data_IF_179231762957
#
_entry.id   IF_179231762957
#
_cell.length_a   1.000
_cell.length_b   1.000
_cell.length_c   1.000
_cell.angle_alpha   90.00
_cell.angle_beta   90.00
_cell.angle_gamma   90.00
#
_symmetry.space_group_name_H-M   'P 1'
#
loop_
_entity.id
_entity.type
_entity.pdbx_description
1 polymer ?
#
# COMPACT_ATOMS: atom_id res chain seq x y z
N UNK A 1 8.20 4.42 1.89
CA UNK A 1 7.10 5.86 2.28
C UNK A 1 5.86 5.20 3.02
N UNK A 2 5.56 5.82 3.94
CA UNK A 2 4.14 5.93 4.40
C UNK A 2 3.30 6.99 4.05
N UNK A 3 1.64 6.74 4.07
CA UNK A 3 1.17 8.02 3.45
C UNK A 3 -0.48 7.38 4.41
N UNK A 4 -1.53 8.27 4.75
CA UNK A 4 -2.44 8.65 5.16
C UNK A 4 -3.28 8.27 3.57
N UNK A 5 -4.04 7.25 3.53
CA UNK A 5 -4.56 7.15 2.12
C UNK A 5 -5.69 7.56 1.80
N UNK A 6 -6.45 8.17 3.30
CA UNK A 6 -7.38 9.08 2.84
C UNK A 6 -7.33 10.50 2.53
N UNK A 7 -6.15 10.73 2.24
CA UNK A 7 -5.98 12.09 1.59
C UNK A 7 -5.38 12.38 -0.01
N UNK A 8 -5.46 10.63 -0.20
CA UNK A 8 -4.97 10.77 -1.62
C UNK A 8 -5.67 10.15 -2.83
N UNK A 9 -6.06 10.16 -4.05
CA UNK A 9 -7.12 9.69 -4.95
C UNK A 9 -6.25 8.32 -5.33
N UNK A 10 -5.62 7.82 -4.79
CA UNK A 10 -4.64 6.53 -4.75
C UNK A 10 -3.29 6.77 -4.89
N UNK A 11 -2.65 5.49 -5.26
CA UNK A 11 -1.31 5.75 -5.68
C UNK A 11 -0.80 6.17 -7.02
N UNK A 12 -1.70 6.05 -7.98
CA UNK A 12 -1.23 6.12 -9.63
C UNK A 12 -1.14 7.60 -9.74
N UNK A 13 -0.22 8.45 -10.43
CA UNK A 13 -0.84 9.56 -10.63
C UNK A 13 -1.94 9.96 -11.48
N UNK A 14 -2.65 10.97 -11.47
CA UNK A 14 -3.89 11.56 -12.21
C UNK A 14 -3.66 12.78 -12.46
N UNK A 15 -4.25 13.58 -13.56
CA UNK A 15 -3.91 14.41 -14.05
C UNK A 15 -4.30 16.39 -13.03
N UNK A 16 -5.75 15.84 -12.44
CA UNK A 16 -6.17 16.36 -11.81
C UNK A 16 -6.32 16.52 -9.65
N UNK A 17 -5.80 15.07 -9.61
CA UNK A 17 -5.83 14.87 -8.17
C UNK A 17 -4.64 14.91 -7.78
N UNK A 18 -4.84 14.61 -6.04
CA UNK A 18 -3.90 14.54 -5.11
C UNK A 18 -3.13 13.59 -4.87
N UNK A 19 -2.42 12.35 -5.48
CA UNK A 19 -2.10 11.28 -5.55
C UNK A 19 -0.35 11.04 -5.04
N UNK A 20 -0.43 9.98 -4.17
CA UNK A 20 1.09 9.74 -3.47
C UNK A 20 1.95 9.56 -4.59
N UNK A 21 1.94 9.13 -5.70
CA UNK A 21 2.86 9.08 -7.23
C UNK A 21 3.16 10.74 -7.68
N UNK A 22 1.88 11.46 -7.42
CA UNK A 22 2.02 12.84 -7.72
C UNK A 22 2.87 13.64 -7.31
N UNK A 23 2.79 13.94 -5.80
CA UNK A 23 3.34 14.80 -4.43
C UNK A 23 4.79 13.94 -4.54
N UNK A 24 4.86 12.60 -4.59
CA UNK A 24 6.54 12.46 -4.62
C UNK A 24 6.96 13.00 -6.15
N UNK A 25 6.78 12.15 -7.45
CA UNK A 25 7.38 13.30 -8.33
C UNK A 25 7.39 14.99 -8.43
N UNK A 26 6.31 15.75 -7.69
CA UNK A 26 6.66 16.77 -7.68
C UNK A 26 7.85 17.52 -6.54
N UNK A 27 7.92 16.54 -5.34
CA UNK A 27 8.88 17.12 -4.20
C UNK A 27 10.65 16.35 -5.43
N UNK A 28 10.52 15.65 -5.29
CA UNK A 28 11.56 15.11 -6.26
C UNK A 28 11.30 15.78 -7.26
N UNK A 29 10.92 16.67 -8.22
CA UNK A 29 11.24 17.37 -9.67
C UNK A 29 12.16 18.73 -9.30
N UNK A 30 11.77 19.11 -7.90
CA UNK A 30 11.48 20.25 -7.29
C UNK A 30 12.96 20.41 -6.79
N UNK A 31 13.84 18.90 -6.37
CA UNK A 31 14.92 18.67 -5.73
C UNK A 31 16.02 18.69 -6.70
N UNK A 32 15.15 17.79 -7.85
CA UNK A 32 16.09 17.45 -8.84
C UNK A 32 16.33 18.63 -10.13
N UNK A 33 15.87 19.68 -10.07
CA UNK A 33 15.16 20.71 -11.29
C UNK A 33 14.96 20.23 -12.23
N UNK A 34 14.85 19.15 -12.55
CA UNK A 34 13.96 18.31 -14.00
C UNK A 34 13.29 17.40 -13.33
N UNK A 35 12.09 16.98 -14.48
CA UNK A 35 10.93 16.08 -14.14
C UNK A 35 11.95 14.61 -13.71
N UNK A 36 11.14 14.34 -12.14
CA UNK A 36 11.66 12.42 -11.84
C UNK A 36 10.25 12.15 -11.58
N UNK A 37 10.55 10.86 -12.48
CA UNK A 37 9.44 9.77 -12.54
C UNK A 37 9.53 8.90 -11.22
N UNK A 38 8.23 8.45 -10.33
CA UNK A 38 8.48 7.38 -9.46
C UNK A 38 7.54 6.54 -10.14
N UNK A 39 8.35 4.82 -9.65
CA UNK A 39 7.81 3.81 -10.27
C UNK A 39 7.66 3.22 -8.82
N UNK A 40 6.33 2.90 -8.52
CA UNK A 40 5.74 1.78 -6.70
C UNK A 40 6.10 0.29 -7.00
N UNK A 41 6.05 -0.31 -5.71
CA UNK A 41 6.01 -1.20 -6.15
C UNK A 41 4.84 -2.25 -6.04
N UNK A 42 3.49 -1.57 -6.08
CA UNK A 42 2.33 -1.34 -6.07
C UNK A 42 1.50 -0.05 -5.85
N UNK A 43 0.45 -0.38 -6.90
CA UNK A 43 -0.76 0.61 -6.79
C UNK A 43 -1.84 0.50 -6.04
N UNK A 44 -2.08 1.12 -4.98
CA UNK A 44 -2.92 1.47 -4.14
C UNK A 44 -4.37 1.93 -4.57
N UNK A 45 -5.25 1.57 -4.22
CA UNK A 45 -6.50 2.60 -4.83
C UNK A 45 -7.09 4.02 -3.46
N UNK A 46 -7.84 4.36 -4.05
CA UNK A 46 -8.18 5.42 -2.90
C UNK A 46 -8.61 5.10 -1.55
N UNK A 47 -7.90 6.28 -0.92
CA UNK A 47 -8.47 5.99 0.70
C UNK A 47 -7.23 4.76 1.11
N UNK A 48 -6.82 3.82 0.04
CA UNK A 48 -5.96 2.72 1.17
C UNK A 48 -4.75 3.22 1.78
N UNK A 49 -4.20 2.94 2.80
CA UNK A 49 -2.97 3.84 3.17
C UNK A 49 -2.11 2.64 3.31
N UNK A 50 -0.78 3.06 3.61
CA UNK A 50 0.46 2.35 3.63
C UNK A 50 1.43 2.81 4.76
N UNK A 51 2.10 2.14 5.38
CA UNK A 51 3.40 1.72 6.17
C UNK A 51 4.81 1.76 5.69
N UNK A 52 4.52 0.96 4.64
CA UNK A 52 5.88 0.65 3.95
C UNK A 52 5.79 0.53 2.62
N UNK A 53 5.24 1.64 1.58
CA UNK A 53 5.86 1.36 0.10
C UNK A 53 7.03 1.63 -0.43
N UNK A 54 7.32 0.62 -1.25
CA UNK A 54 9.02 0.61 -1.95
C UNK A 54 8.73 1.47 -3.29
N UNK A 55 8.90 2.52 -3.58
CA UNK A 55 9.57 3.10 -4.73
C UNK A 55 10.59 3.12 -5.04
N UNK A 56 11.33 3.62 -6.41
CA UNK A 56 12.10 4.33 -7.20
C UNK A 56 12.48 4.68 -8.15
N UNK A 57 13.13 5.64 -8.32
CA UNK A 57 13.66 6.50 -8.79
C UNK A 57 14.56 7.28 -9.81
N UNK A 58 15.62 8.06 -10.49
CA UNK A 58 16.88 8.47 -10.97
C UNK A 58 17.06 9.87 -10.41
N UNK A 59 17.97 10.18 -10.33
CA UNK A 59 18.39 11.86 -9.83
C UNK A 59 19.43 12.35 -10.57
N UNK A 60 19.29 13.40 -11.56
CA UNK A 60 20.53 13.79 -12.11
C UNK A 60 21.63 14.85 -10.91
N UNK A 61 21.04 14.79 -9.98
CA UNK A 61 21.80 15.37 -8.80
C UNK A 61 22.07 14.19 -7.91
N UNK A 62 23.37 14.83 -7.01
CA UNK A 62 24.33 13.95 -6.49
C UNK A 62 23.72 14.40 -5.13
N UNK A 63 22.90 13.85 -4.20
CA UNK A 63 21.96 14.37 -3.27
C UNK A 63 22.50 12.97 -1.84
N UNK A 64 22.76 12.67 -0.53
CA UNK A 64 23.50 11.84 0.24
C UNK A 64 21.66 11.71 0.45
N UNK A 65 21.68 9.93 0.54
CA UNK A 65 19.92 9.65 1.04
C UNK A 65 19.75 10.45 2.38
N UNK A 66 20.20 10.46 3.42
CA UNK A 66 19.76 11.36 4.38
C UNK A 66 19.29 12.28 4.62
N UNK A 67 20.16 13.30 3.55
CA UNK A 67 19.90 14.79 3.03
C UNK A 67 18.34 14.30 2.05
N UNK A 68 18.17 13.55 1.13
CA UNK A 68 17.57 13.62 0.32
C UNK A 68 15.78 13.38 1.23
N UNK A 69 16.10 12.20 2.50
CA UNK A 69 14.88 11.89 3.07
C UNK A 69 14.38 13.11 3.64
N UNK A 70 15.11 14.16 4.64
CA UNK A 70 14.83 15.67 4.94
C UNK A 70 14.31 16.07 4.11
N UNK A 71 14.86 16.42 2.83
CA UNK A 71 14.23 17.57 1.54
C UNK A 71 12.70 16.76 0.64
N UNK A 72 12.54 15.32 0.95
CA UNK A 72 11.91 15.17 0.32
C UNK A 72 10.30 15.17 1.51
N UNK A 73 10.88 15.09 3.13
CA UNK A 73 9.84 15.04 4.09
C UNK A 73 9.46 16.97 4.59
N UNK A 74 10.20 17.57 4.00
CA UNK A 74 10.18 18.58 4.32
C UNK A 74 8.54 19.37 3.23
N UNK A 75 8.69 18.86 2.42
CA UNK A 75 7.80 18.91 0.98
C UNK A 75 6.27 17.99 1.34
N UNK A 76 6.47 16.60 1.57
CA UNK A 76 5.27 15.65 2.05
C UNK A 76 4.42 16.03 2.80
N UNK A 77 4.74 16.53 3.77
CA UNK A 77 4.57 15.86 5.31
C UNK A 77 3.22 16.83 5.43
N UNK A 78 2.62 16.77 6.42
CA UNK A 78 2.04 15.45 7.06
C UNK A 78 1.34 14.12 6.41
N UNK A 79 1.11 14.71 5.76
CA UNK A 79 0.14 13.30 5.01
C UNK A 79 0.89 12.28 4.32
N UNK A 80 2.45 12.39 4.04
CA UNK A 80 3.25 11.33 3.94
C UNK A 80 4.70 11.51 4.30
N UNK A 81 5.30 10.33 4.99
CA UNK A 81 6.46 10.42 4.94
C UNK A 81 7.50 9.13 4.60
N UNK A 82 9.01 9.55 4.29
CA UNK A 82 9.55 9.19 3.65
C UNK A 82 10.81 8.69 4.88
N UNK A 83 10.78 7.21 5.38
CA UNK A 83 11.15 6.51 6.54
C UNK A 83 12.63 6.35 6.25
N UNK A 84 12.80 5.96 5.02
CA UNK A 84 14.02 5.14 4.54
C UNK A 84 14.62 5.59 3.00
N UNK A 85 15.50 5.54 2.28
CA UNK A 85 16.17 5.77 1.29
C UNK A 85 17.85 5.05 0.88
N UNK A 86 18.03 4.72 -0.26
CA UNK A 86 19.03 3.49 -0.16
C UNK A 86 19.51 4.23 -2.11
N UNK A 87 20.55 4.61 -1.72
CA UNK A 87 21.08 3.98 -3.43
C UNK A 87 20.81 2.36 -3.82
N UNK A 88 20.79 1.66 -5.00
CA UNK A 88 19.93 0.41 -5.30
C UNK A 88 20.77 0.30 -6.84
N UNK A 89 21.43 -0.80 -7.41
CA UNK A 89 22.19 -1.11 -8.81
C UNK A 89 20.94 -0.63 -9.44
N UNK A 90 21.33 -0.36 -11.27
CA UNK A 90 20.29 0.03 -12.08
C UNK A 90 19.35 -1.24 -12.64
N UNK A 91 19.34 -2.49 -11.92
CA UNK A 91 18.97 -3.06 -12.48
C UNK A 91 17.88 -3.10 -11.17
N UNK A 92 17.85 -2.59 -10.30
CA UNK A 92 16.45 -2.59 -9.72
C UNK A 92 15.16 -2.08 -10.27
N UNK A 93 14.19 -2.74 -9.52
CA UNK A 93 13.14 -2.26 -10.04
C UNK A 93 11.71 -2.65 -8.88
N UNK A 94 11.54 -1.55 -8.04
CA UNK A 94 10.37 -1.78 -7.25
C UNK A 94 9.48 -2.48 -7.45
N UNK A 95 8.83 -2.88 -8.63
CA UNK A 95 7.34 -3.55 -8.82
C UNK A 95 7.83 -4.89 -8.94
N UNK A 96 9.29 -5.35 -9.99
CA UNK A 96 9.66 -6.63 -10.32
C UNK A 96 10.32 -7.80 -9.27
N UNK A 97 10.75 -6.23 -8.11
CA UNK A 97 12.09 -7.25 -7.25
C UNK A 97 11.43 -7.42 -5.85
N UNK A 98 9.80 -7.42 -6.30
CA UNK A 98 8.77 -7.31 -4.88
C UNK A 98 9.17 -8.87 -4.43
N UNK A 99 9.45 -9.48 -3.21
CA UNK A 99 9.63 -10.59 -3.18
C UNK A 99 7.69 -11.21 -2.15
N UNK A 100 7.37 -10.14 -1.41
CA UNK A 100 6.02 -10.31 -0.86
C UNK A 100 5.28 -8.91 -0.19
N UNK A 101 3.76 -8.63 -0.45
CA UNK A 101 3.24 -7.49 -0.04
C UNK A 101 2.33 -8.40 1.27
N UNK A 102 2.29 -7.13 2.12
CA UNK A 102 1.25 -7.75 3.49
C UNK A 102 0.20 -6.88 3.49
N UNK A 103 -1.53 -6.91 3.73
CA UNK A 103 -2.10 -6.07 3.60
C UNK A 103 -2.72 -6.50 4.79
N UNK A 104 -3.48 -5.54 5.91
CA UNK A 104 -3.88 -5.57 6.65
C UNK A 104 -5.57 -4.79 7.00
N UNK A 105 -6.19 -5.26 7.15
CA UNK A 105 -8.01 -4.93 7.27
C UNK A 105 -8.21 -4.90 8.86
N UNK A 106 -8.34 -4.29 9.16
CA UNK A 106 -8.84 -3.69 10.70
C UNK A 106 -10.44 -3.51 10.64
N UNK A 107 -11.14 -4.18 11.10
CA UNK A 107 -12.67 -4.48 11.63
C UNK A 107 -13.22 -3.89 12.81
N UNK A 108 -13.97 -3.02 12.82
CA UNK A 108 -14.42 -2.24 14.18
C UNK A 108 -15.84 -3.39 14.55
N UNK A 109 -16.28 -4.49 15.60
CA UNK A 109 -17.28 -5.10 16.07
C UNK A 109 -18.10 -4.53 16.87
N UNK A 110 -17.35 -2.97 17.74
CA UNK A 110 -17.95 -2.44 18.44
C UNK A 110 -18.90 -1.61 18.20
N UNK A 111 -19.37 -0.61 18.83
CA UNK A 111 -19.59 0.73 18.57
C UNK A 111 -19.18 1.78 17.34
N UNK A 112 -20.12 2.54 16.81
CA UNK A 112 -19.31 3.33 15.53
C UNK A 112 -18.38 4.63 16.11
N UNK A 113 -17.23 4.43 15.72
CA UNK A 113 -16.10 5.54 15.77
C UNK A 113 -15.94 6.55 14.42
N UNK A 114 -16.28 7.47 14.77
CA UNK A 114 -16.33 8.68 13.57
C UNK A 114 -14.74 9.13 13.56
N UNK A 115 -14.10 9.14 14.81
CA UNK A 115 -12.56 9.53 14.32
C UNK A 115 -11.45 8.40 14.26
N UNK A 116 -12.17 7.05 13.96
CA UNK A 116 -11.60 5.86 12.69
C UNK A 116 -12.06 5.40 11.60
N UNK A 117 -12.84 6.32 11.61
CA UNK A 117 -13.74 6.00 10.15
C UNK A 117 -12.58 5.94 8.76
N UNK A 118 -11.19 6.57 9.18
CA UNK A 118 -11.05 7.23 7.74
C UNK A 118 -10.04 5.20 7.74
N UNK A 119 -9.83 5.07 8.91
CA UNK A 119 -8.85 4.23 9.45
C UNK A 119 -9.23 2.51 9.53
N UNK A 120 -10.37 2.23 10.05
CA UNK A 120 -10.77 1.19 10.05
C UNK A 120 -12.43 0.94 9.46
N UNK A 121 -12.82 -0.45 9.39
CA UNK A 121 -13.94 -0.64 8.65
C UNK A 121 -15.02 -0.72 9.44
N UNK A 122 -15.96 0.23 9.94
CA UNK A 122 -17.14 0.16 11.02
C UNK A 122 -18.07 -1.17 10.56
N UNK A 123 -17.85 -2.15 10.90
CA UNK A 123 -19.26 -3.14 10.56
C UNK A 123 -20.04 -3.47 11.40
N UNK A 124 -19.65 -2.86 13.32
CA UNK A 124 -20.24 -2.33 14.04
C UNK A 124 -21.41 -3.64 14.82
N UNK A 125 -21.03 -5.29 14.45
CA UNK A 125 -21.82 -6.50 14.47
C UNK A 125 -20.87 -7.68 15.03
N UNK A 126 -21.18 -8.54 15.07
CA UNK A 126 -20.47 -10.07 15.33
C UNK A 126 -20.26 -10.66 14.19
N UNK A 127 -19.33 -10.94 14.14
CA UNK A 127 -18.59 -11.61 13.12
C UNK A 127 -18.45 -13.17 13.53
N UNK A 128 -18.69 -14.22 12.59
CA UNK A 128 -18.48 -15.63 12.88
C UNK A 128 -17.20 -15.75 12.79
N UNK A 129 -16.35 -15.36 13.47
CA UNK A 129 -14.30 -15.44 13.18
C UNK A 129 -14.21 -16.65 12.67
N UNK A 130 -14.57 -17.76 13.44
CA UNK A 130 -14.10 -18.84 13.14
C UNK A 130 -14.35 -19.93 11.78
N UNK A 131 -15.78 -19.06 11.38
CA UNK A 131 -15.95 -19.56 10.51
C UNK A 131 -14.88 -18.91 9.13
N UNK A 132 -14.45 -17.66 9.42
CA UNK A 132 -13.79 -17.03 8.31
C UNK A 132 -12.59 -17.69 8.75
N UNK A 133 -12.12 -18.00 9.75
CA UNK A 133 -10.48 -18.43 9.92
C UNK A 133 -10.79 -19.99 8.74
N UNK A 134 -11.81 -20.54 9.26
CA UNK A 134 -11.64 -22.05 8.32
C UNK A 134 -12.11 -21.54 7.00
N UNK A 135 -12.75 -20.49 6.32
CA UNK A 135 -12.83 -20.56 4.81
C UNK A 135 -11.90 -19.73 4.62
N UNK A 136 -10.59 -19.25 5.07
CA UNK A 136 -9.62 -18.39 4.72
C UNK A 136 -8.13 -19.48 4.59
N UNK A 137 -8.31 -20.92 5.03
CA UNK A 137 -6.92 -21.96 4.72
C UNK A 137 -7.53 -22.24 2.67
N UNK A 138 -8.71 -22.08 2.72
CA UNK A 138 -8.94 -22.05 1.12
C UNK A 138 -7.99 -21.28 0.16
N UNK A 139 -7.77 -20.06 0.62
CA UNK A 139 -7.18 -19.08 -0.26
C UNK A 139 -5.54 -19.01 0.20
N UNK A 140 -5.14 -19.98 1.02
CA UNK A 140 -3.57 -20.22 1.19
C UNK A 140 -3.12 -21.29 0.06
N UNK A 141 -1.75 -20.50 -0.61
CA UNK A 141 -1.00 -21.34 -1.23
C UNK A 141 -1.74 -20.43 -2.83
N UNK A 142 -1.12 -21.40 -4.27
CA UNK A 142 -0.90 -20.72 -5.06
C UNK A 142 -2.50 -21.60 -5.90
N UNK A 143 -2.75 -20.18 -6.29
CA UNK A 143 -4.76 -20.66 -6.80
C UNK A 143 -4.94 -19.26 -8.33
N UNK A 144 -5.74 -19.49 -9.01
CA UNK A 144 -6.18 -18.32 -9.61
C UNK A 144 -7.61 -18.23 -8.76
N UNK A 145 -7.57 -16.74 -8.39
CA UNK A 145 -8.37 -15.59 -8.25
C UNK A 145 -9.13 -14.88 -9.01
N UNK A 146 -9.12 -15.75 -9.86
CA UNK A 146 -10.21 -14.86 -11.23
C UNK A 146 -11.76 -14.61 -10.80
N UNK A 147 -12.41 -15.89 -9.39
CA UNK A 147 -13.55 -15.00 -8.74
C UNK A 147 -13.58 -13.77 -8.00
N UNK A 148 -12.52 -13.30 -7.78
CA UNK A 148 -12.06 -12.31 -6.70
C UNK A 148 -11.68 -10.82 -7.29
N UNK A 149 -11.55 -11.26 -8.73
CA UNK A 149 -11.17 -10.22 -9.52
C UNK A 149 -11.35 -9.34 -10.53
N UNK A 150 -11.84 -8.28 -10.36
CA UNK A 150 -12.59 -7.59 -11.34
C UNK A 150 -11.92 -7.42 -12.84
N UNK A 151 -11.98 -7.30 -13.97
CA UNK A 151 -11.59 -7.36 -15.25
C UNK A 151 -11.05 -8.38 -16.06
N UNK A 152 -11.09 -8.04 -17.28
CA UNK A 152 -10.09 -9.26 -18.10
C UNK A 152 -8.46 -8.97 -18.11
N UNK A 153 -7.95 -10.31 -17.95
CA UNK A 153 -6.54 -10.56 -17.24
C UNK A 153 -6.22 -11.80 -18.18
N UNK A 154 -5.05 -11.89 -19.02
CA UNK A 154 -4.29 -12.46 -19.00
C UNK A 154 -4.28 -13.82 -18.48
N UNK A 155 -3.53 -13.23 -16.96
CA UNK A 155 -3.60 -14.41 -16.07
C UNK A 155 -4.21 -13.87 -14.16
N UNK A 156 -4.35 -14.89 -13.94
CA UNK A 156 -5.06 -14.52 -12.28
C UNK A 156 -4.51 -15.27 -10.95
N UNK A 157 -3.50 -15.87 -11.06
CA UNK A 157 -2.97 -16.71 -10.39
C UNK A 157 -1.83 -16.13 -9.60
N UNK A 158 -1.97 -16.11 -8.15
CA UNK A 158 -1.20 -15.62 -7.37
C UNK A 158 -0.95 -16.43 -6.07
N UNK A 159 -0.19 -16.32 -5.19
CA UNK A 159 -0.09 -17.40 -4.05
C UNK A 159 -0.19 -16.45 -2.65
N UNK A 160 -1.00 -16.97 -1.99
CA UNK A 160 -0.88 -16.27 -0.45
C UNK A 160 -0.25 -17.87 0.41
N UNK A 161 0.82 -16.65 1.17
CA UNK A 161 1.57 -17.50 2.14
C UNK A 161 1.04 -17.10 3.53
N UNK A 162 0.08 -16.73 4.11
CA UNK A 162 -0.42 -16.65 5.43
C UNK A 162 -1.39 -15.39 5.39
N UNK A 163 -2.25 -15.90 6.31
CA UNK A 163 -3.64 -15.11 6.56
C UNK A 163 -3.44 -15.18 8.16
N UNK A 164 -3.70 -14.32 8.96
CA UNK A 164 -3.51 -14.21 9.99
C UNK A 164 -4.81 -13.23 10.51
N UNK A 165 -5.24 -13.76 12.18
CA UNK A 165 -6.18 -13.56 12.29
C UNK A 165 -5.75 -12.48 13.88
N UNK A 166 -6.29 -11.80 14.56
CA UNK A 166 -5.93 -11.41 15.96
C UNK A 166 -7.01 -9.82 16.27
N UNK A 167 -8.37 -11.02 17.20
CA UNK A 167 -8.64 -10.13 17.90
C UNK A 167 -8.09 -9.69 19.18
N UNK A 168 -8.54 -8.08 19.25
CA UNK A 168 -8.15 -7.37 20.64
C UNK A 168 -9.05 -6.33 20.59
N UNK A 169 -9.63 -6.49 21.70
CA UNK A 169 -11.63 -5.27 22.47
C UNK A 169 -12.10 -6.23 21.07
N UNK A 170 -12.77 -4.62 20.49
CA UNK A 170 -13.59 -4.74 19.64
C UNK A 170 -13.09 -4.57 18.25
N UNK A 171 -11.48 -4.82 18.19
CA UNK A 171 -10.94 -4.80 17.07
C UNK A 171 -10.82 -6.25 16.38
N UNK A 172 -11.00 -6.23 15.34
CA UNK A 172 -10.58 -7.72 14.65
C UNK A 172 -9.28 -7.22 13.36
N UNK A 173 -8.39 -7.96 13.36
CA UNK A 173 -7.28 -7.46 12.79
C UNK A 173 -6.95 -8.76 11.57
N UNK A 174 -7.15 -8.64 10.44
CA UNK A 174 -6.90 -9.58 9.49
C UNK A 174 -6.05 -9.38 8.16
N UNK A 175 -4.57 -10.09 8.95
CA UNK A 175 -3.63 -9.86 8.18
C UNK A 175 -3.24 -10.26 6.98
N UNK A 176 -3.16 -10.59 5.50
CA UNK A 176 -2.94 -11.30 4.38
C UNK A 176 -1.36 -11.00 3.79
N UNK A 177 -0.18 -12.00 4.29
CA UNK A 177 0.77 -12.25 3.08
C UNK A 177 0.97 -12.66 1.89
N UNK A 178 1.23 -12.15 0.85
CA UNK A 178 1.13 -13.04 -0.65
C UNK A 178 2.31 -12.47 -1.20
N UNK A 179 2.49 -13.34 -2.95
CA UNK A 179 3.01 -12.53 -3.60
C UNK A 179 2.81 -11.33 -4.69
N UNK A 180 1.45 -11.25 -4.42
CA UNK A 180 0.44 -10.17 -5.32
C UNK A 180 -0.59 -10.42 -5.01
N UNK A 181 -1.12 -9.05 -5.00
CA UNK A 181 -3.14 -8.69 -5.00
C UNK A 181 -3.36 -8.06 -5.90
N UNK A 182 -4.25 -8.65 -6.90
CA UNK A 182 -4.96 -8.30 -7.84
C UNK A 182 -6.05 -6.33 -7.35
N UNK A 183 -6.95 -6.03 -8.30
CA UNK A 183 -7.46 -4.98 -8.05
C UNK A 183 -9.02 -5.87 -7.65
N UNK A 184 -9.64 -5.66 -5.97
CA UNK A 184 -10.19 -6.52 -5.13
C UNK A 184 -10.23 -7.85 -5.16
N UNK A 185 -9.49 -8.22 -4.83
CA UNK A 185 -9.10 -9.66 -4.32
C UNK A 185 -9.20 -9.57 -3.44
#
# INVERSE_FOLDING_TARGET
>A
VSYDGSKFFGFQKLNSDATVQGELEKALSKINKSPVYVKGSGRTDRGVHSLGQRCHFDLDVNVPPKRLINAINSIVMPNMYVADCEIVSDDFHARFNVKRKVYKYIINLGKFDVFKNDYVYNYCNNLDIDSMIDASKYLLGKHSFKAFVSGDRDNYNSEIYDIKFLKENNYLYITFVGKSFYRYM
#
